data_IF_697320999373
#
_entry.id   IF_697320999373
#
_cell.length_a   1.000
_cell.length_b   1.000
_cell.length_c   1.000
_cell.angle_alpha   90.00
_cell.angle_beta   90.00
_cell.angle_gamma   90.00
#
_symmetry.space_group_name_H-M   'P 1'
#
loop_
_entity.id
_entity.type
_entity.pdbx_description
1 polymer ?
#
# COMPACT_ATOMS: atom_id res chain seq x y z
N UNK A 1 -0.49 -11.97 46.91
CA UNK A 1 0.24 -10.44 46.48
C UNK A 1 2.01 -10.81 46.21
N UNK A 2 2.97 -11.72 47.03
CA UNK A 2 3.95 -12.48 46.73
C UNK A 2 4.25 -12.92 45.35
N UNK A 3 3.09 -14.01 44.65
CA UNK A 3 3.39 -14.80 43.51
C UNK A 3 2.98 -13.74 42.31
N UNK A 4 2.15 -12.43 42.14
CA UNK A 4 2.16 -12.26 40.96
C UNK A 4 3.45 -11.01 40.52
N UNK A 5 4.07 -10.74 41.93
CA UNK A 5 5.71 -9.87 41.89
C UNK A 5 6.67 -11.07 41.35
N UNK A 6 6.63 -12.05 41.55
CA UNK A 6 7.66 -13.29 40.98
C UNK A 6 7.33 -13.38 39.47
N UNK A 7 5.51 -13.65 39.27
CA UNK A 7 5.40 -14.15 37.77
C UNK A 7 5.84 -12.91 37.02
N UNK A 8 5.30 -11.42 37.38
CA UNK A 8 6.33 -10.25 36.50
C UNK A 8 7.77 -10.21 36.37
N UNK A 9 8.35 -10.63 37.76
CA UNK A 9 9.98 -10.73 37.40
C UNK A 9 10.51 -11.89 36.10
N UNK A 10 9.73 -12.98 36.30
CA UNK A 10 9.79 -13.99 35.10
C UNK A 10 9.55 -13.74 33.94
N UNK A 11 8.34 -12.53 33.70
CA UNK A 11 7.94 -11.98 32.29
C UNK A 11 9.25 -11.70 31.98
N UNK A 12 9.88 -10.87 32.80
CA UNK A 12 11.01 -9.34 32.53
C UNK A 12 11.75 -10.02 32.04
N UNK A 13 12.55 -11.03 32.74
CA UNK A 13 13.49 -11.72 32.27
C UNK A 13 13.79 -12.62 30.96
N UNK A 14 12.39 -13.34 30.76
CA UNK A 14 11.97 -14.22 29.73
C UNK A 14 12.29 -13.13 28.36
N UNK A 15 11.78 -12.00 28.52
CA UNK A 15 11.65 -10.50 27.64
C UNK A 15 13.38 -10.10 27.47
N UNK A 16 14.21 -10.00 28.18
CA UNK A 16 15.48 -9.86 28.47
C UNK A 16 16.33 -10.97 27.65
N UNK A 17 15.80 -11.99 28.03
CA UNK A 17 16.54 -13.07 26.97
C UNK A 17 16.06 -13.74 25.85
N UNK A 18 14.83 -13.32 25.33
CA UNK A 18 14.70 -13.55 24.18
C UNK A 18 15.20 -12.40 23.12
N UNK A 19 15.62 -11.42 23.32
CA UNK A 19 16.23 -10.09 22.68
C UNK A 19 17.90 -10.37 23.12
N UNK A 20 18.53 -11.59 23.30
CA UNK A 20 19.82 -12.02 22.81
C UNK A 20 19.97 -12.51 21.58
N UNK A 21 19.59 -12.06 20.38
CA UNK A 21 20.10 -12.24 19.26
C UNK A 21 21.30 -11.92 18.98
N UNK A 22 21.61 -13.52 18.60
CA UNK A 22 23.66 -13.51 18.60
C UNK A 22 24.41 -12.65 18.12
N UNK A 23 25.12 -11.95 18.72
CA UNK A 23 26.30 -11.04 18.76
C UNK A 23 27.19 -11.83 17.75
N UNK A 24 27.12 -13.33 17.13
CA UNK A 24 27.77 -13.53 16.34
C UNK A 24 27.57 -13.59 14.19
N UNK A 25 26.70 -12.90 14.35
CA UNK A 25 26.21 -12.40 13.21
C UNK A 25 26.77 -11.06 12.80
N UNK A 26 27.58 -10.62 13.17
CA UNK A 26 28.05 -9.44 12.77
C UNK A 26 29.76 -10.26 11.84
N UNK A 27 29.76 -11.26 11.99
CA UNK A 27 30.87 -11.76 11.11
C UNK A 27 30.80 -12.11 9.29
N UNK A 28 29.71 -11.68 8.95
CA UNK A 28 29.87 -11.57 7.38
C UNK A 28 29.00 -10.70 7.00
N UNK A 29 29.79 -9.33 6.29
CA UNK A 29 29.55 -8.44 5.87
C UNK A 29 28.91 -8.84 4.22
N UNK A 30 29.69 -9.98 4.17
CA UNK A 30 29.49 -11.05 2.90
C UNK A 30 28.35 -11.49 2.16
N UNK A 31 27.35 -11.68 2.91
CA UNK A 31 25.98 -12.59 3.06
C UNK A 31 25.14 -11.60 2.45
N UNK A 32 24.88 -10.23 2.16
CA UNK A 32 24.04 -9.49 1.92
C UNK A 32 24.23 -9.54 0.23
N UNK A 33 25.02 -9.85 -0.21
CA UNK A 33 25.15 -10.03 -1.74
C UNK A 33 24.83 -11.05 -2.49
N UNK A 34 24.64 -12.20 -1.53
CA UNK A 34 23.77 -13.53 -2.17
C UNK A 34 22.22 -13.18 -1.39
N UNK A 35 22.24 -12.29 -1.07
CA UNK A 35 20.61 -12.53 -0.67
C UNK A 35 19.55 -12.51 -2.02
N UNK A 36 18.84 -13.23 -3.10
CA UNK A 36 18.19 -12.88 -3.64
C UNK A 36 16.84 -13.16 -3.02
N UNK A 37 15.68 -12.40 -3.52
CA UNK A 37 15.38 -11.13 -4.12
C UNK A 37 16.55 -9.69 -3.63
N UNK A 38 16.52 -8.96 -5.19
CA UNK A 38 16.86 -7.51 -4.97
C UNK A 38 16.65 -6.67 -3.47
N UNK A 39 15.48 -6.96 -3.22
CA UNK A 39 14.49 -6.19 -2.09
C UNK A 39 15.30 -6.48 -1.13
N UNK A 40 15.57 -7.62 -0.77
CA UNK A 40 16.12 -7.99 0.91
C UNK A 40 17.36 -7.88 0.52
N UNK A 41 18.44 -7.25 -0.41
CA UNK A 41 19.93 -7.27 -0.35
C UNK A 41 20.06 -5.14 0.71
N UNK A 42 18.36 -4.62 -0.25
CA UNK A 42 18.44 -3.00 0.25
C UNK A 42 18.25 -3.15 1.98
N UNK A 43 17.00 -3.91 2.12
CA UNK A 43 16.99 -4.01 3.88
C UNK A 43 18.42 -4.61 4.42
N UNK A 44 18.73 -5.78 4.15
CA UNK A 44 20.11 -5.94 5.10
C UNK A 44 21.08 -4.90 4.83
N UNK A 45 21.74 -4.07 3.70
CA UNK A 45 22.17 -2.91 4.04
C UNK A 45 21.85 -1.80 4.64
N UNK A 46 20.50 -1.44 4.55
CA UNK A 46 20.15 -0.53 5.81
C UNK A 46 20.57 -0.60 7.25
N UNK A 47 20.17 -2.20 7.88
CA UNK A 47 20.23 -2.75 9.01
C UNK A 47 22.07 -2.75 9.96
N UNK A 48 22.88 -2.58 8.26
CA UNK A 48 24.12 -3.30 8.56
C UNK A 48 24.42 -1.45 8.87
N UNK A 49 24.69 -0.67 7.78
CA UNK A 49 24.46 1.11 8.00
C UNK A 49 24.08 1.79 9.21
N UNK A 50 22.92 0.92 10.10
CA UNK A 50 22.70 1.74 11.29
C UNK A 50 23.91 1.54 12.31
N UNK A 51 24.14 -0.10 12.19
CA UNK A 51 25.27 -0.35 13.26
C UNK A 51 26.38 0.41 13.04
N UNK A 52 26.91 0.76 11.72
CA UNK A 52 28.29 0.71 11.79
C UNK A 52 28.66 2.12 12.10
N UNK A 53 29.55 1.80 13.02
CA UNK A 53 30.20 3.04 13.94
C UNK A 53 31.38 4.15 12.68
N UNK A 54 31.96 3.61 12.06
CA UNK A 54 32.47 4.18 11.35
C UNK A 54 32.74 3.91 9.89
N UNK A 55 33.48 4.59 8.84
CA UNK A 55 33.18 4.55 7.31
C UNK A 55 34.49 3.03 6.84
N UNK A 56 35.21 2.07 7.86
CA UNK A 56 36.24 0.92 7.38
C UNK A 56 35.56 0.04 6.80
N UNK A 57 34.28 -0.64 7.64
CA UNK A 57 33.89 -1.62 6.80
C UNK A 57 32.91 -1.25 5.62
N UNK A 58 32.71 -0.11 5.26
CA UNK A 58 32.43 0.12 3.52
C UNK A 58 33.68 -0.09 3.03
N UNK A 59 34.66 -0.24 3.12
CA UNK A 59 35.50 -0.73 1.95
C UNK A 59 36.09 -1.95 1.90
N UNK A 60 35.86 -2.65 2.40
CA UNK A 60 35.31 -4.47 1.88
C UNK A 60 34.00 -4.36 1.49
N UNK A 61 32.73 -3.66 0.86
CA UNK A 61 31.77 -4.14 -0.20
C UNK A 61 32.37 -4.27 -1.31
N UNK A 62 31.79 -5.40 -1.82
CA UNK A 62 32.17 -5.38 -3.61
C UNK A 62 31.42 -4.76 -4.25
N UNK A 63 30.57 -4.43 -4.28
CA UNK A 63 29.21 -3.60 -5.65
C UNK A 63 29.84 -2.40 -4.77
N UNK A 64 30.25 -1.28 -6.19
CA UNK A 64 30.37 -0.50 -6.11
C UNK A 64 29.52 0.14 -5.52
N UNK A 65 28.26 0.32 -6.03
CA UNK A 65 27.37 1.10 -5.79
C UNK A 65 26.65 1.64 -4.57
N UNK A 66 26.71 -0.07 -3.82
CA UNK A 66 26.30 -0.11 -2.19
C UNK A 66 27.24 0.14 -1.70
N UNK A 67 28.83 0.31 -1.80
CA UNK A 67 29.97 1.14 -1.25
C UNK A 67 29.87 2.30 -1.36
N UNK A 68 29.19 3.36 -2.37
CA UNK A 68 29.30 4.76 -2.09
C UNK A 68 27.99 5.12 -1.16
N UNK A 69 26.98 4.23 -1.32
CA UNK A 69 25.62 4.97 -0.43
C UNK A 69 26.25 4.22 0.90
N UNK A 70 27.22 3.69 1.53
CA UNK A 70 27.95 3.29 2.60
C UNK A 70 28.57 4.49 2.90
N UNK A 71 28.98 4.73 2.58
CA UNK A 71 30.32 5.67 2.47
C UNK A 71 29.18 7.36 2.89
N UNK A 72 28.34 7.46 1.78
CA UNK A 72 27.01 8.74 1.89
C UNK A 72 26.49 8.66 3.28
N UNK A 73 25.74 7.78 3.59
CA UNK A 73 25.03 6.97 5.10
C UNK A 73 25.90 7.49 6.12
N UNK A 74 27.25 7.09 6.39
CA UNK A 74 28.10 7.48 7.42
C UNK A 74 28.59 9.06 7.08
N UNK A 75 28.59 9.58 6.17
CA UNK A 75 29.14 11.04 6.29
C UNK A 75 28.02 11.84 6.51
N UNK A 76 26.43 11.59 6.05
CA UNK A 76 25.74 12.33 6.52
C UNK A 76 25.30 11.75 7.75
N UNK A 77 24.99 11.06 8.53
CA UNK A 77 25.18 10.64 10.13
C UNK A 77 26.05 11.34 10.90
N UNK A 78 27.19 11.44 10.43
CA UNK A 78 28.03 11.96 11.34
C UNK A 78 28.53 13.67 10.96
N UNK A 79 27.91 13.90 10.02
CA UNK A 79 28.31 14.89 9.22
C UNK A 79 29.88 15.77 8.96
N UNK A 80 30.07 14.30 8.69
CA UNK A 80 31.75 14.64 8.70
C UNK A 80 31.92 14.06 6.78
N UNK A 81 32.62 15.47 5.95
CA UNK A 81 32.56 15.04 4.16
C UNK A 81 33.83 14.76 4.21
N UNK A 82 34.99 14.62 5.25
CA UNK A 82 36.23 13.68 5.04
C UNK A 82 36.06 12.23 5.02
N UNK A 83 34.44 11.45 5.37
CA UNK A 83 34.15 10.62 4.70
C UNK A 83 34.04 10.56 2.82
N UNK A 84 33.29 11.26 2.38
CA UNK A 84 33.01 11.58 1.00
C UNK A 84 34.49 11.38 0.64
N UNK A 85 35.40 11.72 0.83
CA UNK A 85 36.83 11.95 0.11
C UNK A 85 37.44 10.68 -0.01
N UNK A 86 36.60 8.86 0.31
CA UNK A 86 36.67 7.90 -0.14
C UNK A 86 36.10 7.18 -1.08
N UNK A 87 35.10 7.84 -1.53
CA UNK A 87 34.61 7.91 -2.63
C UNK A 87 35.07 8.26 -3.89
N UNK A 88 35.66 7.06 -5.05
CA UNK A 88 36.68 7.05 -5.99
C UNK A 88 36.97 7.86 -7.39
N UNK A 89 35.40 8.16 -7.78
CA UNK A 89 34.59 8.97 -8.65
C UNK A 89 34.03 10.64 -8.04
N UNK A 90 34.49 11.05 -8.68
CA UNK A 90 34.54 12.54 -8.62
C UNK A 90 32.95 13.17 -8.80
N UNK A 91 32.16 12.57 -9.18
CA UNK A 91 30.51 13.02 -9.18
C UNK A 91 29.88 12.68 -8.21
N UNK A 92 30.34 11.23 -8.00
CA UNK A 92 29.69 10.67 -6.32
C UNK A 92 30.33 11.47 -5.17
N UNK A 93 31.64 11.67 -5.44
CA UNK A 93 32.15 11.98 -4.18
C UNK A 93 31.83 13.81 -4.24
N UNK A 94 31.72 14.29 -5.03
CA UNK A 94 30.93 15.79 -4.85
C UNK A 94 29.69 15.89 -4.47
N UNK A 95 28.69 14.62 -5.37
CA UNK A 95 27.31 14.32 -3.97
C UNK A 95 27.36 14.48 -3.08
N UNK A 96 28.47 13.24 -2.57
CA UNK A 96 28.22 13.23 -1.21
C UNK A 96 28.48 14.62 -0.14
N UNK A 97 29.74 15.50 -0.80
CA UNK A 97 30.05 16.61 -0.30
C UNK A 97 29.04 17.65 0.10
N UNK A 98 28.16 17.83 -0.91
CA UNK A 98 27.18 18.77 -1.78
C UNK A 98 26.09 18.63 0.03
N UNK A 99 25.77 17.66 -0.16
CA UNK A 99 25.29 16.69 1.34
C UNK A 99 25.30 16.92 2.22
N UNK A 100 26.53 17.08 2.52
CA UNK A 100 26.76 16.49 4.12
C UNK A 100 27.12 18.45 4.31
N UNK A 101 27.54 18.86 3.73
CA UNK A 101 28.22 20.20 4.09
C UNK A 101 26.80 21.30 3.33
N UNK A 102 25.90 20.88 3.07
CA UNK A 102 24.80 21.41 2.05
C UNK A 102 25.06 22.76 1.53
N UNK A 103 26.13 22.53 0.62
CA UNK A 103 26.96 23.51 0.01
C UNK A 103 26.50 23.05 -1.86
N UNK A 104 25.72 24.07 -2.15
CA UNK A 104 24.73 24.04 -3.89
C UNK A 104 25.88 23.86 -4.72
N UNK A 105 26.96 24.86 -4.59
CA UNK A 105 28.49 24.92 -5.37
C UNK A 105 29.09 23.59 -5.64
N UNK A 106 28.96 22.52 -4.81
CA UNK A 106 29.17 21.71 -4.77
C UNK A 106 28.88 20.68 -5.86
N UNK A 107 27.58 21.26 -6.36
CA UNK A 107 26.74 20.00 -7.29
C UNK A 107 26.98 21.40 -8.79
N UNK A 108 27.00 22.06 -8.92
CA UNK A 108 27.94 22.94 -9.97
C UNK A 108 29.17 21.81 -10.72
N UNK A 109 29.95 21.26 -9.39
CA UNK A 109 31.10 20.68 -9.90
C UNK A 109 30.70 18.81 -10.38
N UNK A 110 29.46 18.55 -10.56
CA UNK A 110 28.85 17.71 -11.09
C UNK A 110 28.96 17.38 -12.58
N UNK A 111 29.79 17.28 -13.25
CA UNK A 111 30.02 17.80 -14.93
C UNK A 111 29.70 16.01 -15.75
N UNK A 112 29.12 16.47 -16.76
CA UNK A 112 28.81 15.28 -17.67
C UNK A 112 27.04 14.68 -17.23
N UNK A 113 26.98 14.56 -16.02
CA UNK A 113 25.82 13.91 -15.24
C UNK A 113 24.54 14.71 -14.95
N UNK A 114 23.70 15.93 -15.39
CA UNK A 114 22.83 16.72 -15.22
C UNK A 114 22.00 16.01 -14.35
N UNK A 115 21.18 14.99 -14.40
CA UNK A 115 20.04 14.13 -13.42
C UNK A 115 20.94 14.24 -12.10
N UNK A 116 22.56 13.67 -12.03
CA UNK A 116 22.70 13.41 -10.82
C UNK A 116 22.98 14.90 -10.27
N UNK A 117 23.48 16.43 -10.79
CA UNK A 117 23.62 17.14 -10.45
C UNK A 117 22.01 17.68 -10.15
N UNK A 118 21.05 17.26 -10.69
CA UNK A 118 19.62 18.21 -10.38
C UNK A 118 18.95 17.44 -8.82
N UNK A 119 19.48 16.13 -8.82
CA UNK A 119 18.92 15.72 -7.70
C UNK A 119 19.71 16.03 -6.63
N UNK A 120 21.30 16.69 -6.51
CA UNK A 120 21.97 17.29 -5.47
C UNK A 120 21.28 18.43 -5.45
N UNK A 121 20.95 19.06 -5.84
CA UNK A 121 20.34 20.63 -5.89
C UNK A 121 18.87 20.21 -5.08
N UNK A 122 18.00 19.44 -5.59
CA UNK A 122 17.06 19.30 -4.87
C UNK A 122 16.97 18.52 -3.81
N UNK A 123 18.05 17.34 -3.66
CA UNK A 123 18.31 17.86 -2.22
C UNK A 123 18.75 18.37 -1.10
N UNK A 124 19.46 19.14 -1.57
CA UNK A 124 19.75 20.37 -0.56
C UNK A 124 18.78 21.34 -0.95
N UNK A 125 17.80 21.63 -1.71
CA UNK A 125 16.84 22.37 -1.69
C UNK A 125 15.64 22.21 -0.45
N UNK A 126 15.51 20.73 -0.42
CA UNK A 126 14.68 19.98 0.72
C UNK A 126 15.51 20.33 1.79
N UNK A 127 16.26 20.17 2.45
CA UNK A 127 17.39 20.09 3.74
C UNK A 127 17.30 21.55 3.81
N UNK A 128 17.66 22.59 3.13
CA UNK A 128 17.64 23.82 4.13
C UNK A 128 17.00 24.35 3.85
N UNK A 129 15.33 24.16 2.75
CA UNK A 129 14.88 24.94 2.41
C UNK A 129 14.71 25.96 1.44
N UNK A 130 15.88 26.02 0.65
CA UNK A 130 15.95 27.09 -0.04
C UNK A 130 15.36 26.86 -1.72
N UNK A 131 14.35 27.21 -1.60
CA UNK A 131 13.20 26.86 -2.99
C UNK A 131 14.00 27.65 -4.36
N UNK A 132 14.63 28.23 -4.42
CA UNK A 132 15.47 28.91 -5.49
C UNK A 132 16.14 28.04 -5.93
N UNK A 133 16.70 27.12 -5.39
CA UNK A 133 17.39 25.63 -6.39
C UNK A 133 16.80 25.34 -7.11
N UNK A 134 15.39 24.86 -6.61
CA UNK A 134 14.40 24.49 -7.56
C UNK A 134 14.41 24.71 -9.12
N UNK A 135 14.73 26.70 -9.21
CA UNK A 135 15.13 27.15 -10.73
C UNK A 135 16.74 26.95 -11.01
N UNK A 136 17.44 26.26 -10.40
CA UNK A 136 18.62 25.96 -10.73
C UNK A 136 18.77 24.48 -11.62
N UNK A 137 17.97 23.49 -10.99
CA UNK A 137 17.52 22.18 -11.59
C UNK A 137 16.94 22.37 -12.99
N UNK A 138 17.98 21.80 -14.18
CA UNK A 138 18.45 22.34 -15.16
C UNK A 138 17.00 20.80 -16.28
N UNK A 139 16.44 20.39 -15.86
CA UNK A 139 15.90 18.90 -16.30
C UNK A 139 15.41 19.16 -17.86
N UNK A 140 15.65 18.38 -18.38
CA UNK A 140 14.83 18.03 -19.85
C UNK A 140 13.46 17.79 -20.05
N UNK A 141 12.53 17.94 -18.96
CA UNK A 141 11.57 18.23 -18.41
C UNK A 141 10.89 19.51 -17.61
N UNK A 142 10.03 19.75 -17.42
CA UNK A 142 9.03 20.78 -16.52
C UNK A 142 8.80 19.76 -15.01
N UNK A 143 9.31 18.89 -15.33
CA UNK A 143 7.96 18.16 -14.33
C UNK A 143 9.44 17.67 -13.15
N UNK A 144 10.63 17.82 -13.67
CA UNK A 144 11.69 18.05 -12.24
C UNK A 144 11.82 19.42 -11.13
N UNK A 145 11.29 20.60 -12.15
CA UNK A 145 11.16 21.53 -11.65
C UNK A 145 10.41 21.57 -10.19
N UNK A 146 8.99 21.23 -10.92
CA UNK A 146 7.64 21.37 -10.51
C UNK A 146 7.55 20.41 -8.99
N UNK A 147 7.94 19.12 -8.93
CA UNK A 147 8.65 17.85 -8.18
C UNK A 147 8.77 18.85 -7.13
N UNK A 148 10.88 19.10 -7.39
CA UNK A 148 11.25 20.03 -6.40
C UNK A 148 10.57 20.65 -5.41
N UNK A 149 9.47 22.16 -6.36
CA UNK A 149 8.79 22.82 -5.76
C UNK A 149 7.50 22.69 -4.31
N UNK A 150 7.09 21.24 -5.18
CA UNK A 150 6.00 20.93 -4.65
C UNK A 150 6.83 20.07 -3.02
N UNK A 151 7.55 19.59 -3.36
CA UNK A 151 8.60 18.56 -1.81
C UNK A 151 8.76 19.60 -0.69
N UNK A 152 9.79 20.79 -1.39
CA UNK A 152 10.15 21.82 -0.78
C UNK A 152 8.61 22.66 0.08
N UNK A 153 7.59 22.89 -0.90
CA UNK A 153 6.67 23.67 -0.33
C UNK A 153 5.86 22.73 0.88
N UNK A 154 5.39 21.62 0.94
CA UNK A 154 5.16 20.65 1.46
C UNK A 154 6.07 20.45 2.87
N UNK A 155 7.39 20.15 2.62
CA UNK A 155 8.07 20.32 3.89
C UNK A 155 8.73 21.60 5.07
N UNK A 156 8.43 22.75 4.39
CA UNK A 156 9.14 23.63 5.24
C UNK A 156 7.21 24.37 4.97
N UNK A 157 6.61 24.03 4.49
CA UNK A 157 5.23 24.75 4.96
C UNK A 157 4.39 25.89 4.39
N UNK A 158 5.85 26.19 3.39
CA UNK A 158 5.02 27.35 2.77
C UNK A 158 4.58 27.27 1.76
N UNK A 159 3.09 27.83 1.72
CA UNK A 159 1.62 27.63 0.78
C UNK A 159 2.66 28.44 -0.51
N UNK A 160 2.55 30.21 -0.40
CA UNK A 160 2.77 30.36 -1.83
C UNK A 160 3.71 29.57 -2.53
N UNK A 161 4.78 29.00 -2.64
CA UNK A 161 5.66 28.09 -3.25
C UNK A 161 4.86 27.37 -4.34
N UNK A 162 3.76 26.93 -4.15
CA UNK A 162 2.96 26.12 -4.57
C UNK A 162 2.42 26.59 -5.78
N UNK A 163 2.08 27.83 -5.81
CA UNK A 163 2.11 28.47 -7.36
C UNK A 163 3.35 28.99 -8.16
N UNK A 164 4.89 28.30 -7.84
CA UNK A 164 5.15 28.18 -9.01
C UNK A 164 5.56 26.88 -9.69
N UNK A 165 4.69 26.05 -9.18
CA UNK A 165 4.14 24.74 -10.25
C UNK A 165 3.40 25.26 -11.66
N UNK A 166 4.32 24.69 -12.51
CA UNK A 166 3.43 24.95 -13.57
C UNK A 166 2.06 23.66 -13.67
N UNK A 167 2.61 22.56 -13.73
CA UNK A 167 2.19 21.15 -14.03
C UNK A 167 0.61 21.29 -13.08
N UNK A 168 -0.79 21.59 -13.47
CA UNK A 168 -1.45 21.77 -12.43
C UNK A 168 -1.52 20.76 -11.41
N UNK A 169 -1.60 19.65 -11.77
CA UNK A 169 -2.45 18.35 -11.13
C UNK A 169 -1.05 18.33 -9.98
N UNK A 170 0.11 18.77 -10.33
CA UNK A 170 0.77 18.93 -9.08
C UNK A 170 0.38 19.65 -7.81
N UNK A 171 0.60 20.98 -8.61
CA UNK A 171 0.07 22.08 -8.35
C UNK A 171 -1.04 21.80 -7.08
N UNK A 172 -1.81 21.46 -7.22
CA UNK A 172 -2.82 20.92 -6.54
C UNK A 172 -2.73 19.71 -5.33
N UNK A 173 -1.81 19.21 -5.75
CA UNK A 173 -1.87 18.12 -4.77
C UNK A 173 -1.24 18.84 -3.51
N UNK A 174 -0.02 19.69 -4.07
CA UNK A 174 1.16 20.49 -3.49
C UNK A 174 0.05 21.31 -2.07
N UNK A 175 -1.12 22.18 -2.81
CA UNK A 175 -2.44 22.47 -2.21
C UNK A 175 -2.52 21.74 -1.19
N UNK A 176 -2.91 20.03 -1.59
CA UNK A 176 -4.15 19.59 -0.72
C UNK A 176 -2.56 19.21 0.43
N UNK A 177 -1.69 18.91 0.39
CA UNK A 177 -0.99 18.57 1.00
C UNK A 177 -0.47 19.63 2.28
N UNK A 178 -0.24 20.78 2.05
CA UNK A 178 0.10 21.87 2.58
C UNK A 178 -1.44 22.37 3.90
N UNK A 179 -2.32 22.39 3.26
CA UNK A 179 -3.71 22.29 3.74
C UNK A 179 -3.76 21.36 5.05
N UNK A 180 -3.62 19.82 4.79
CA UNK A 180 -3.69 19.01 5.62
C UNK A 180 -2.77 18.65 6.69
N UNK A 181 -1.24 19.08 6.40
CA UNK A 181 -0.46 19.48 6.95
C UNK A 181 -0.19 20.36 8.02
N UNK A 182 -0.51 21.40 7.87
CA UNK A 182 -1.11 22.86 8.47
C UNK A 182 -2.87 22.65 9.23
N UNK A 183 -3.29 21.64 9.08
CA UNK A 183 -4.81 21.59 9.13
C UNK A 183 -5.89 22.58 8.70
N UNK A 184 -5.44 23.82 7.68
CA UNK A 184 -5.72 25.01 7.78
C UNK A 184 -6.94 24.74 6.17
N UNK A 185 -8.27 24.64 6.56
CA UNK A 185 -9.45 24.09 5.06
C UNK A 185 -9.52 25.62 4.13
N UNK A 186 -8.76 26.66 4.30
CA UNK A 186 -8.96 27.63 3.77
C UNK A 186 -7.57 27.45 2.57
N UNK A 187 -6.95 26.75 2.62
CA UNK A 187 -5.30 26.07 1.21
C UNK A 187 -6.46 25.48 0.43
N UNK A 188 -7.71 24.39 0.55
CA UNK A 188 -8.10 23.62 0.23
C UNK A 188 -9.22 24.31 -1.16
N UNK A 189 -9.25 26.18 -0.73
CA UNK A 189 -10.08 26.61 -1.64
C UNK A 189 -9.51 26.53 -3.11
N UNK A 190 -8.28 26.92 -2.96
CA UNK A 190 -7.28 27.41 -4.25
C UNK A 190 -6.79 25.72 -4.84
N UNK A 191 -7.97 24.81 -4.66
CA UNK A 191 -7.62 23.75 -5.97
C UNK A 191 -8.53 23.84 -6.62
N UNK A 192 -9.01 23.24 -7.83
CA UNK A 192 -9.61 23.72 -9.09
C UNK A 192 -10.63 22.30 -9.40
N UNK A 193 -9.28 21.00 -9.83
CA UNK A 193 -9.76 19.54 -9.58
C UNK A 193 -10.71 19.49 -8.45
N UNK A 194 -12.25 19.46 -8.55
CA UNK A 194 -13.11 18.83 -7.50
C UNK A 194 -12.87 17.62 -6.50
N UNK A 195 -12.16 16.41 -6.78
CA UNK A 195 -12.10 15.55 -6.28
C UNK A 195 -10.48 15.97 -5.38
N UNK A 196 -9.47 16.41 -6.14
CA UNK A 196 -8.82 16.76 -5.36
C UNK A 196 -9.03 17.49 -3.72
N UNK A 197 -9.62 18.66 -4.57
CA UNK A 197 -10.72 19.24 -3.18
C UNK A 197 -10.93 18.66 -2.26
N UNK A 198 -11.91 18.06 -2.53
CA UNK A 198 -13.35 17.31 -1.19
C UNK A 198 -12.25 16.18 -0.58
N UNK A 199 -10.91 15.20 -1.20
CA UNK A 199 -10.26 14.81 -0.56
C UNK A 199 -10.05 15.66 0.03
N UNK A 200 -9.13 16.63 0.41
CA UNK A 200 -8.48 17.44 1.13
C UNK A 200 -9.30 17.78 2.42
N UNK A 201 -10.32 18.14 2.13
CA UNK A 201 -11.66 18.40 3.24
C UNK A 201 -12.14 17.06 3.84
N UNK A 202 -11.72 16.18 3.52
CA UNK A 202 -12.32 14.86 4.08
C UNK A 202 -10.90 14.32 4.87
N UNK A 203 -9.71 14.43 4.94
CA UNK A 203 -8.43 14.30 5.57
C UNK A 203 -8.80 15.52 6.12
N UNK A 204 -8.27 17.11 6.22
CA UNK A 204 -8.52 17.90 7.34
C UNK A 204 -10.14 17.68 8.07
N UNK A 205 -11.23 17.37 7.85
CA UNK A 205 -12.26 17.07 8.62
C UNK A 205 -12.04 15.64 9.56
N UNK A 206 -11.43 14.92 9.04
CA UNK A 206 -11.35 13.38 9.60
C UNK A 206 -10.00 13.89 10.67
N UNK A 207 -9.02 14.20 10.41
CA UNK A 207 -7.79 14.69 11.13
C UNK A 207 -8.38 15.71 12.48
N UNK A 208 -9.23 17.11 12.10
CA UNK A 208 -9.44 17.50 13.51
C UNK A 208 -10.74 17.15 14.33
N UNK A 209 -11.14 15.78 13.59
CA UNK A 209 -12.79 15.41 14.04
C UNK A 209 -13.65 16.27 13.64
N UNK A 210 -14.15 17.27 12.79
CA UNK A 210 -14.25 18.42 12.41
C UNK A 210 -15.56 18.24 11.51
N UNK A 211 -16.88 17.42 11.93
CA UNK A 211 -17.76 17.29 11.06
C UNK A 211 -18.55 18.56 9.97
N UNK A 212 -18.00 19.97 10.47
CA UNK A 212 -18.62 21.32 9.56
C UNK A 212 -18.08 21.44 8.26
N UNK A 213 -17.11 20.86 8.47
CA UNK A 213 -15.76 20.73 7.20
C UNK A 213 -16.46 19.71 5.74
N UNK A 214 -17.28 18.41 6.12
CA UNK A 214 -17.80 17.86 5.44
C UNK A 214 -18.49 18.50 4.45
N UNK A 215 -19.52 19.33 4.87
CA UNK A 215 -19.86 20.43 4.44
C UNK A 215 -19.64 20.97 3.19
N UNK A 216 -18.28 20.87 2.83
CA UNK A 216 -17.53 22.11 2.04
C UNK A 216 -16.96 20.93 0.63
N UNK A 217 -17.80 19.60 1.42
CA UNK A 217 -17.60 18.65 0.13
C UNK A 217 -18.67 18.58 -1.29
N UNK A 218 -18.23 19.06 -2.36
CA UNK A 218 -19.63 19.33 -3.57
C UNK A 218 -19.10 18.64 -4.58
N UNK A 219 -18.20 17.65 -4.91
CA UNK A 219 -18.02 17.34 -6.49
C UNK A 219 -18.09 15.74 -6.04
N UNK A 220 -18.06 14.94 -4.89
CA UNK A 220 -18.49 13.65 -5.17
C UNK A 220 -19.30 13.07 -3.66
N UNK A 221 -20.10 12.57 -3.98
CA UNK A 221 -20.99 11.93 -3.01
C UNK A 221 -20.66 11.07 -1.90
N UNK A 222 -19.29 10.08 -2.48
CA UNK A 222 -18.53 9.13 -2.22
C UNK A 222 -17.21 9.73 -0.98
N UNK A 223 -17.06 11.05 -1.12
CA UNK A 223 -16.03 11.55 -0.28
C UNK A 223 -16.92 12.46 1.12
N UNK A 224 -17.76 12.68 0.64
CA UNK A 224 -18.84 13.47 1.49
C UNK A 224 -19.79 12.35 2.91
N UNK A 225 -19.66 11.15 1.97
CA UNK A 225 -20.37 9.80 2.77
C UNK A 225 -19.08 9.24 3.34
N UNK A 226 -18.12 9.09 3.49
CA UNK A 226 -16.91 8.73 4.03
C UNK A 226 -16.27 9.59 5.14
N UNK A 227 -16.63 11.09 4.60
CA UNK A 227 -16.14 12.07 5.41
C UNK A 227 -17.02 11.85 6.76
N UNK A 228 -18.33 11.56 6.47
CA UNK A 228 -19.04 11.75 7.65
C UNK A 228 -19.26 10.24 8.52
N UNK A 229 -18.70 8.96 7.41
CA UNK A 229 -18.98 7.91 8.34
C UNK A 229 -17.30 7.94 9.66
N UNK A 230 -16.37 8.50 9.04
CA UNK A 230 -14.93 8.18 9.72
C UNK A 230 -14.98 9.34 10.71
N UNK A 231 -15.38 10.71 10.55
CA UNK A 231 -15.76 11.48 11.49
C UNK A 231 -16.81 10.74 12.42
N UNK A 232 -18.30 10.33 12.36
CA UNK A 232 -19.14 10.21 12.76
C UNK A 232 -18.52 8.83 14.07
N UNK A 233 -17.73 7.66 13.29
CA UNK A 233 -16.65 7.00 14.18
C UNK A 233 -15.82 6.99 14.95
N UNK A 234 -15.18 8.15 15.03
CA UNK A 234 -14.41 8.79 15.33
C UNK A 234 -14.61 9.67 16.65
N UNK A 235 -16.24 10.49 16.86
CA UNK A 235 -16.92 10.97 18.06
C UNK A 235 -18.10 9.52 18.30
N UNK A 236 -17.78 8.35 18.14
CA UNK A 236 -19.16 7.82 18.47
C UNK A 236 -20.58 8.71 18.51
N UNK A 237 -20.37 8.95 17.01
CA UNK A 237 -22.30 9.67 17.11
C UNK A 237 -23.03 9.40 15.53
N UNK A 238 -23.75 8.19 15.81
CA UNK A 238 -24.43 7.95 14.48
C UNK A 238 -25.57 8.99 13.98
N UNK A 239 -25.82 10.01 14.68
CA UNK A 239 -26.89 11.12 14.21
C UNK A 239 -26.44 11.83 13.03
N UNK A 240 -24.89 11.51 13.08
CA UNK A 240 -23.99 12.61 11.59
C UNK A 240 -24.38 11.57 10.23
N UNK A 241 -24.57 10.21 10.33
CA UNK A 241 -25.19 9.51 9.02
C UNK A 241 -26.21 9.76 9.01
N UNK A 242 -27.52 10.29 9.72
CA UNK A 242 -28.98 10.68 9.75
C UNK A 242 -29.16 11.94 9.35
N UNK A 243 -28.34 13.20 9.17
CA UNK A 243 -28.89 14.41 9.05
C UNK A 243 -27.72 14.41 6.98
N UNK A 244 -27.89 13.22 6.67
CA UNK A 244 -27.69 13.34 5.19
C UNK A 244 -28.67 13.28 4.66
N UNK A 245 -29.29 13.79 3.94
CA UNK A 245 -30.40 14.13 3.06
C UNK A 245 -30.60 12.76 1.84
N UNK A 246 -29.76 12.05 1.30
CA UNK A 246 -29.88 11.54 0.41
C UNK A 246 -30.24 10.08 1.05
N UNK A 247 -30.66 8.87 0.38
CA UNK A 247 -30.71 7.44 1.36
C UNK A 247 -29.41 6.94 1.22
N UNK A 248 -29.19 7.23 -0.19
CA UNK A 248 -27.75 5.87 -1.08
C UNK A 248 -26.71 6.79 0.11
N UNK A 249 -26.50 8.10 0.55
CA UNK A 249 -25.33 9.06 1.32
C UNK A 249 -25.84 8.44 2.36
N UNK A 250 -26.59 8.08 3.29
CA UNK A 250 -27.01 7.96 4.59
C UNK A 250 -26.37 6.28 4.68
N UNK A 251 -27.36 5.72 3.92
CA UNK A 251 -26.47 4.10 4.29
C UNK A 251 -24.81 3.87 3.60
N UNK A 252 -24.44 4.33 2.97
CA UNK A 252 -23.15 4.49 2.88
C UNK A 252 -22.29 4.82 3.88
N UNK A 253 -22.53 6.26 4.80
CA UNK A 253 -22.18 5.99 5.89
C UNK A 253 -22.23 5.25 7.21
N UNK A 254 -23.87 4.85 7.04
CA UNK A 254 -24.21 3.31 8.03
C UNK A 254 -23.17 2.11 7.50
N UNK A 255 -22.50 1.86 6.40
CA UNK A 255 -21.94 1.20 5.75
C UNK A 255 -20.44 1.12 6.64
N UNK A 256 -19.97 2.53 5.70
CA UNK A 256 -18.49 2.82 6.45
C UNK A 256 -18.03 3.07 8.25
N UNK A 257 -19.20 3.39 8.73
CA UNK A 257 -19.31 3.51 10.45
C UNK A 257 -19.09 2.17 11.23
N UNK A 258 -20.24 1.03 10.22
CA UNK A 258 -20.43 -0.23 10.86
C UNK A 258 -18.83 -0.89 10.76
N UNK A 259 -18.60 -0.86 9.51
CA UNK A 259 -17.19 -1.43 9.28
C UNK A 259 -15.84 -0.77 10.11
N UNK A 260 -15.96 0.64 10.40
CA UNK A 260 -14.87 1.23 10.78
C UNK A 260 -14.93 0.45 12.84
N UNK A 261 -16.27 0.79 12.78
CA UNK A 261 -16.37 0.52 14.45
C UNK A 261 -16.79 -1.05 14.80
N UNK A 262 -17.02 -1.23 13.73
CA UNK A 262 -17.60 -3.50 13.81
C UNK A 262 -18.99 -3.43 14.77
N UNK A 263 -19.37 -2.14 14.40
CA UNK A 263 -20.80 -2.17 15.44
C UNK A 263 -22.03 -2.61 13.89
N UNK A 264 -21.71 -4.21 14.17
CA UNK A 264 -23.07 -4.99 13.62
C UNK A 264 -24.34 -4.25 13.15
N UNK A 265 -24.62 -4.05 14.45
CA UNK A 265 -26.26 -3.69 14.91
C UNK A 265 -26.93 -2.11 13.40
N UNK A 266 -26.03 -1.63 13.21
CA UNK A 266 -25.52 -0.44 12.49
C UNK A 266 -26.12 -1.02 10.57
N UNK A 267 -26.01 -2.43 10.39
CA UNK A 267 -25.70 -3.18 8.95
C UNK A 267 -27.13 -3.16 8.92
N UNK A 268 -27.82 -3.34 9.96
CA UNK A 268 -29.52 -3.43 10.00
C UNK A 268 -30.30 -2.23 9.57
N UNK A 269 -29.66 -0.72 9.69
CA UNK A 269 -30.13 0.36 9.42
C UNK A 269 -29.46 1.07 7.91
N UNK A 270 -29.08 0.04 7.72
CA UNK A 270 -28.95 0.26 5.86
C UNK A 270 -29.92 -0.08 5.09
N UNK A 271 -30.35 0.52 4.59
CA UNK A 271 -31.90 0.03 3.00
C UNK A 271 -31.10 -0.48 2.25
N UNK A 272 -30.20 -0.04 1.89
CA UNK A 272 -29.63 -0.66 0.23
C UNK A 272 -28.96 -1.96 1.07
N UNK A 273 -29.61 -2.93 -0.04
CA UNK A 273 -29.06 -4.26 0.10
C UNK A 273 -28.03 -4.72 -0.30
N UNK A 274 -27.14 -4.27 -1.30
CA UNK A 274 -26.03 -4.56 -1.16
C UNK A 274 -25.09 -3.52 -0.20
N UNK A 275 -25.21 -2.41 -0.08
CA UNK A 275 -24.00 -1.67 1.38
C UNK A 275 -24.41 -2.79 2.54
N UNK A 276 -25.61 -3.04 2.83
CA UNK A 276 -25.72 -3.69 3.76
C UNK A 276 -24.96 -5.01 3.90
N UNK A 277 -25.27 -6.19 2.70
CA UNK A 277 -24.07 -6.81 2.44
C UNK A 277 -22.85 -6.66 2.74
N UNK A 278 -22.37 -5.39 2.39
CA UNK A 278 -20.88 -5.33 2.40
C UNK A 278 -20.61 -5.04 3.84
N UNK A 279 -21.28 -4.51 4.79
CA UNK A 279 -21.52 -4.11 6.10
C UNK A 279 -21.19 -5.62 6.92
N UNK A 280 -22.35 -6.64 6.85
CA UNK A 280 -22.13 -7.34 7.30
C UNK A 280 -21.01 -8.20 7.00
N UNK A 281 -20.64 -8.31 5.89
CA UNK A 281 -19.43 -9.06 5.29
C UNK A 281 -18.26 -8.76 5.94
N UNK A 282 -17.87 -7.55 5.73
CA UNK A 282 -16.68 -6.67 6.52
C UNK A 282 -16.42 -6.68 7.84
N UNK A 283 -17.55 -6.85 8.86
CA UNK A 283 -17.81 -6.90 10.08
C UNK A 283 -17.41 -8.60 10.31
N UNK A 284 -18.15 -9.09 9.62
CA UNK A 284 -17.89 -11.22 9.80
C UNK A 284 -16.28 -11.76 9.68
N UNK A 285 -15.71 -10.85 8.71
CA UNK A 285 -14.25 -11.00 8.38
C UNK A 285 -13.47 -10.51 9.48
N UNK A 286 -13.67 -9.07 9.44
CA UNK A 286 -12.53 -8.65 10.48
C UNK A 286 -12.85 -9.06 11.87
N UNK A 287 -14.06 -10.24 12.67
CA UNK A 287 -14.29 -10.38 13.94
C UNK A 287 -14.18 -11.87 13.83
N UNK A 288 -13.64 -12.67 12.43
CA UNK A 288 -13.91 -14.03 12.28
C UNK A 288 -15.15 -14.76 12.95
N UNK A 289 -16.19 -13.97 13.10
CA UNK A 289 -18.22 -14.70 13.73
C UNK A 289 -19.15 -14.74 12.75
N UNK A 290 -19.02 -16.38 12.87
CA UNK A 290 -19.56 -16.80 11.33
C UNK A 290 -20.92 -16.56 10.91
N UNK A 291 -21.67 -16.41 12.30
CA UNK A 291 -23.22 -16.20 12.41
C UNK A 291 -23.81 -14.85 11.99
N UNK A 292 -22.33 -13.83 11.43
CA UNK A 292 -22.40 -12.68 11.20
C UNK A 292 -23.04 -13.04 9.27
N UNK A 293 -22.34 -13.99 8.58
CA UNK A 293 -22.91 -14.35 7.37
C UNK A 293 -23.73 -14.79 6.82
N UNK A 294 -24.73 -15.17 8.28
CA UNK A 294 -25.83 -15.62 7.94
C UNK A 294 -27.03 -14.89 7.45
N UNK A 295 -26.75 -13.08 7.94
CA UNK A 295 -27.59 -12.06 7.58
C UNK A 295 -27.14 -11.65 6.37
N UNK A 296 -25.99 -12.35 5.37
CA UNK A 296 -25.90 -11.87 4.19
C UNK A 296 -27.05 -12.45 3.02
N UNK A 297 -27.54 -11.36 2.55
CA UNK A 297 -29.15 -11.30 1.39
C UNK A 297 -28.55 -12.60 0.31
N UNK A 298 -26.97 -11.56 -0.59
CA UNK A 298 -26.68 -12.70 -1.31
C UNK A 298 -25.74 -14.34 -1.00
N UNK A 299 -26.41 -15.11 -1.35
CA UNK A 299 -26.35 -16.56 -1.16
C UNK A 299 -24.50 -16.53 -1.96
N UNK A 300 -24.27 -16.15 -2.93
CA UNK A 300 -22.66 -16.51 -3.19
C UNK A 300 -21.78 -15.63 -2.42
N UNK A 301 -22.16 -14.47 -1.93
CA UNK A 301 -20.95 -13.71 -0.89
C UNK A 301 -21.41 -14.54 0.34
N UNK A 302 -22.61 -14.70 1.02
CA UNK A 302 -22.84 -15.61 2.03
C UNK A 302 -21.55 -16.94 2.24
N UNK A 303 -21.64 -17.25 0.98
CA UNK A 303 -20.83 -18.76 0.86
C UNK A 303 -18.94 -18.21 1.06
N UNK A 304 -18.83 -17.29 0.06
CA UNK A 304 -17.56 -16.69 0.48
C UNK A 304 -17.29 -16.44 1.64
N UNK A 305 -17.88 -15.98 2.35
CA UNK A 305 -17.91 -15.31 4.04
C UNK A 305 -17.34 -16.37 4.77
N UNK A 306 -18.25 -17.86 4.77
CA UNK A 306 -18.14 -18.90 5.52
C UNK A 306 -16.63 -19.80 5.29
N UNK A 307 -16.50 -19.41 3.38
CA UNK A 307 -15.14 -20.17 2.96
C UNK A 307 -13.53 -19.11 3.45
N UNK A 308 -13.87 -17.53 3.52
CA UNK A 308 -12.97 -17.24 4.14
C UNK A 308 -12.43 -17.23 5.73
N UNK A 309 -13.58 -17.27 6.47
CA UNK A 309 -13.48 -17.21 8.14
C UNK A 309 -12.97 -18.92 8.26
N UNK A 310 -13.59 -19.59 7.40
CA UNK A 310 -12.89 -21.42 7.53
C UNK A 310 -11.31 -21.21 7.16
N UNK A 311 -11.14 -20.40 6.51
CA UNK A 311 -9.67 -20.80 5.70
C UNK A 311 -8.66 -19.98 6.79
N UNK A 312 -8.85 -18.44 7.45
CA UNK A 312 -8.55 -17.74 8.33
C UNK A 312 -8.37 -18.64 9.91
N UNK A 313 -9.48 -19.51 10.22
CA UNK A 313 -9.12 -20.27 11.22
C UNK A 313 -8.71 -21.56 11.10
N UNK A 314 -8.46 -22.06 9.71
CA UNK A 314 -8.21 -23.25 9.23
C UNK A 314 -9.28 -24.49 9.65
N UNK A 315 -10.27 -24.30 9.82
CA UNK A 315 -11.41 -25.15 10.04
C UNK A 315 -12.49 -24.96 9.54
N UNK A 316 -12.46 -26.30 8.71
CA UNK A 316 -13.46 -27.18 7.77
C UNK A 316 -14.54 -27.07 7.81
N UNK A 317 -14.37 -27.59 9.55
CA UNK A 317 -16.41 -27.73 9.78
C UNK A 317 -17.13 -26.58 9.66
N UNK A 318 -16.97 -24.98 9.39
CA UNK A 318 -17.73 -24.25 9.21
C UNK A 318 -18.37 -24.57 7.85
N UNK A 319 -17.67 -24.93 6.89
CA UNK A 319 -18.40 -25.28 5.57
C UNK A 319 -19.41 -26.10 5.60
N UNK A 320 -19.63 -27.43 6.64
CA UNK A 320 -20.77 -27.57 6.80
C UNK A 320 -22.07 -27.40 7.46
N UNK A 321 -21.22 -26.47 8.00
CA UNK A 321 -22.96 -24.87 8.46
C UNK A 321 -24.10 -25.15 7.30
N UNK A 322 -23.67 -24.87 5.92
CA UNK A 322 -23.96 -24.73 4.72
C UNK A 322 -24.77 -25.92 3.76
N UNK A 323 -26.56 -25.68 4.16
CA UNK A 323 -26.73 -26.86 3.62
C UNK A 323 -26.75 -27.11 2.12
N UNK A 324 -26.74 -25.96 1.70
CA UNK A 324 -26.92 -26.03 0.26
C UNK A 324 -25.42 -26.89 -0.37
N UNK A 325 -25.33 -27.53 -1.21
CA UNK A 325 -23.98 -28.57 -1.41
C UNK A 325 -23.25 -27.22 -2.14
N UNK A 326 -24.12 -26.60 -2.89
CA UNK A 326 -23.12 -25.80 -4.25
C UNK A 326 -22.52 -24.66 -3.22
N UNK A 327 -23.30 -24.09 -2.11
CA UNK A 327 -22.82 -23.63 -1.37
C UNK A 327 -21.53 -24.02 -0.21
N UNK A 328 -21.36 -25.19 -0.06
CA UNK A 328 -20.90 -25.82 0.87
C UNK A 328 -19.35 -26.01 -0.18
N UNK A 329 -19.48 -26.70 -1.24
CA UNK A 329 -18.68 -26.62 -2.38
C UNK A 329 -18.08 -25.78 -2.40
N UNK A 330 -18.52 -24.52 -2.57
CA UNK A 330 -17.82 -23.12 -3.19
C UNK A 330 -16.93 -22.37 -1.79
N UNK A 331 -17.56 -22.98 -0.65
CA UNK A 331 -16.91 -22.72 0.61
C UNK A 331 -15.41 -23.56 1.14
N UNK A 332 -15.18 -25.11 0.55
CA UNK A 332 -14.22 -25.77 0.37
C UNK A 332 -13.32 -25.16 -0.41
N UNK A 333 -13.95 -25.33 -1.49
CA UNK A 333 -13.17 -24.36 -2.41
C UNK A 333 -12.37 -23.17 -2.08
N UNK A 334 -12.62 -22.20 -1.53
CA UNK A 334 -11.59 -20.77 -0.97
C UNK A 334 -10.60 -21.62 -0.06
N UNK A 335 -11.45 -22.60 1.18
CA UNK A 335 -10.38 -22.87 1.98
C UNK A 335 -9.49 -23.65 1.84
N UNK A 336 -9.18 -24.47 1.01
CA UNK A 336 -8.72 -25.76 -0.24
C UNK A 336 -7.56 -24.73 -1.41
N UNK A 337 -7.66 -23.69 -1.57
CA UNK A 337 -6.89 -22.61 -2.35
C UNK A 337 -5.86 -22.10 -1.17
N UNK A 338 -6.25 -21.53 0.22
CA UNK A 338 -5.40 -20.90 1.34
C UNK A 338 -4.54 -22.18 1.30
N UNK A 339 -4.75 -23.66 1.32
CA UNK A 339 -4.14 -24.59 1.93
C UNK A 339 -2.96 -25.46 1.15
N UNK A 340 -3.31 -25.15 -0.03
CA UNK A 340 -2.62 -25.61 -1.01
C UNK A 340 -2.95 -27.45 -1.62
N UNK A 341 -4.28 -27.52 -1.04
CA UNK A 341 -4.87 -28.75 -1.04
C UNK A 341 -4.93 -29.18 -2.77
N UNK A 342 -4.27 -30.10 -3.24
CA UNK A 342 -4.78 -29.99 -4.95
C UNK A 342 -5.80 -31.00 -5.32
N UNK A 343 -6.50 -31.36 -4.18
CA UNK A 343 -8.41 -32.63 -4.51
C UNK A 343 -9.50 -31.81 -4.85
N UNK A 344 -9.78 -30.30 -4.14
CA UNK A 344 -10.98 -30.18 -4.07
C UNK A 344 -11.73 -29.76 -5.11
N UNK A 345 -11.58 -29.05 -6.11
CA UNK A 345 -12.34 -28.90 -7.33
C UNK A 345 -12.62 -30.03 -7.84
N UNK A 346 -12.42 -31.24 -7.91
CA UNK A 346 -12.62 -32.21 -8.35
C UNK A 346 -13.80 -33.14 -7.46
N UNK A 347 -14.37 -32.80 -6.55
CA UNK A 347 -15.11 -33.25 -5.42
C UNK A 347 -16.59 -32.30 -5.95
N UNK A 348 -16.85 -31.08 -6.52
CA UNK A 348 -17.78 -29.92 -6.77
C UNK A 348 -18.79 -30.90 -7.36
N UNK A 349 -20.04 -30.83 -7.53
CA UNK A 349 -20.78 -31.40 -8.52
C UNK A 349 -21.44 -30.57 -9.25
N UNK A 350 -21.51 -29.56 -8.77
CA UNK A 350 -22.15 -28.37 -10.40
C UNK A 350 -21.33 -27.81 -11.09
N UNK A 351 -21.32 -28.18 -11.99
CA UNK A 351 -20.34 -28.07 -13.30
C UNK A 351 -19.61 -26.81 -13.06
N UNK A 352 -20.89 -26.09 -12.95
CA UNK A 352 -20.36 -23.87 -12.99
C UNK A 352 -19.46 -23.69 -12.07
N UNK A 353 -19.86 -24.11 -10.95
CA UNK A 353 -19.16 -24.08 -9.69
C UNK A 353 -17.75 -24.69 -9.44
N UNK A 354 -17.64 -26.09 -9.91
CA UNK A 354 -16.87 -26.70 -10.32
C UNK A 354 -15.34 -25.99 -11.41
N UNK A 355 -15.97 -25.67 -12.59
CA UNK A 355 -15.08 -24.47 -13.53
C UNK A 355 -14.70 -23.39 -12.57
N UNK A 356 -15.70 -22.72 -12.14
CA UNK A 356 -15.12 -21.41 -11.26
C UNK A 356 -13.56 -21.93 -10.35
N UNK A 357 -14.05 -22.77 -9.15
CA UNK A 357 -13.10 -23.23 -8.21
C UNK A 357 -11.63 -23.52 -9.69
N UNK A 358 -11.72 -24.34 -10.33
CA UNK A 358 -10.31 -24.13 -11.20
C UNK A 358 -9.84 -23.28 -11.93
N UNK A 359 -10.96 -22.34 -12.47
CA UNK A 359 -10.58 -20.68 -12.67
C UNK A 359 -10.00 -19.90 -11.51
N UNK A 360 -10.61 -19.80 -10.36
CA UNK A 360 -10.14 -19.29 -9.50
C UNK A 360 -8.39 -19.77 -9.52
N UNK A 361 -8.59 -21.26 -9.12
CA UNK A 361 -7.10 -21.81 -8.98
C UNK A 361 -5.88 -21.33 -9.80
N UNK A 362 -6.42 -21.99 -11.36
CA UNK A 362 -5.55 -21.11 -12.37
C UNK A 362 -4.69 -20.00 -12.70
N UNK A 363 -5.89 -19.30 -12.34
CA UNK A 363 -5.77 -17.67 -12.32
C UNK A 363 -4.72 -17.30 -10.68
N UNK A 364 -4.47 -17.54 -9.47
CA UNK A 364 -4.21 -17.32 -8.05
C UNK A 364 -2.71 -18.31 -8.47
N UNK A 365 -2.88 -19.21 -8.67
CA UNK A 365 -1.82 -20.04 -8.27
C UNK A 365 -1.03 -20.12 -9.79
N UNK A 366 -1.06 -19.43 -10.67
CA UNK A 366 -0.40 -19.59 -11.92
C UNK A 366 -0.52 -21.22 -12.61
N UNK A 367 -1.69 -21.76 -12.24
CA UNK A 367 -1.71 -23.60 -12.68
C UNK A 367 -2.13 -23.62 -13.90
N UNK A 368 -1.92 -23.08 -15.17
CA UNK A 368 -2.68 -23.29 -16.61
C UNK A 368 -3.35 -24.54 -17.01
N UNK A 369 -2.74 -25.63 -16.62
CA UNK A 369 -3.33 -26.97 -16.44
C UNK A 369 -4.21 -27.16 -15.88
N UNK A 370 -4.77 -26.75 -15.01
CA UNK A 370 -6.50 -26.61 -13.95
C UNK A 370 -7.30 -25.92 -14.76
N UNK A 371 -6.84 -24.88 -15.99
CA UNK A 371 -8.21 -24.31 -17.07
C UNK A 371 -8.99 -25.58 -18.00
N UNK A 372 -7.60 -26.73 -18.31
CA UNK A 372 -8.61 -27.36 -19.38
C UNK A 372 -9.47 -28.51 -18.76
N UNK A 373 -9.64 -28.45 -17.81
CA UNK A 373 -10.74 -28.91 -17.16
C UNK A 373 -11.90 -28.27 -17.37
N UNK A 374 -11.91 -26.73 -17.32
CA UNK A 374 -12.86 -25.93 -17.90
C UNK A 374 -13.61 -26.14 -18.93
N UNK A 375 -15.27 -26.44 -18.84
CA UNK A 375 -15.54 -27.00 -20.57
C UNK A 375 -16.44 -25.05 -20.64
N UNK A 376 -16.66 -24.47 -20.02
CA UNK A 376 -16.94 -23.15 -20.32
C UNK A 376 -16.00 -22.14 -21.10
N UNK A 377 -15.83 -21.81 -22.02
CA UNK A 377 -14.62 -21.11 -22.85
C UNK A 377 -14.61 -19.93 -22.27
N UNK A 378 -15.70 -19.07 -22.30
CA UNK A 378 -15.59 -17.79 -21.31
C UNK A 378 -15.01 -17.74 -19.83
N UNK A 379 -15.27 -19.04 -19.37
CA UNK A 379 -14.60 -19.07 -17.83
C UNK A 379 -12.89 -19.99 -18.10
N UNK A 380 -12.73 -20.91 -18.72
CA UNK A 380 -11.47 -21.01 -19.53
C UNK A 380 -10.33 -20.14 -19.52
N UNK A 381 -11.11 -19.56 -20.92
CA UNK A 381 -10.31 -18.14 -21.68
C UNK A 381 -9.84 -17.50 -20.15
N UNK A 382 -10.96 -16.87 -19.47
CA UNK A 382 -10.51 -15.89 -18.20
C UNK A 382 -9.59 -16.54 -16.98
N UNK A 383 -9.83 -17.49 -16.92
CA UNK A 383 -8.49 -18.71 -16.42
C UNK A 383 -7.35 -18.54 -17.02
N UNK A 384 -7.15 -18.72 -17.78
CA UNK A 384 -5.51 -18.63 -18.71
C UNK A 384 -4.93 -17.56 -18.90
N UNK A 385 -6.15 -16.35 -18.67
CA UNK A 385 -5.90 -14.58 -18.77
C UNK A 385 -5.20 -14.80 -17.59
N UNK A 386 -5.85 -15.34 -16.32
CA UNK A 386 -5.06 -15.12 -15.34
C UNK A 386 -3.45 -15.69 -14.63
N UNK A 387 -4.01 -17.14 -15.47
CA UNK A 387 -2.10 -17.57 -15.39
C UNK A 387 -1.48 -16.91 -15.86
N UNK A 388 -1.86 -16.84 -16.90
CA UNK A 388 -0.62 -15.87 -17.85
C UNK A 388 -0.23 -14.30 -17.28
N UNK A 389 -0.98 -13.69 -16.40
CA UNK A 389 -0.53 -12.09 -15.89
C UNK A 389 0.20 -13.03 -14.30
N UNK A 390 -0.14 -13.86 -13.76
CA UNK A 390 0.50 -14.22 -12.22
C UNK A 390 2.08 -14.59 -12.74
N UNK A 391 1.95 -15.61 -13.66
CA UNK A 391 3.34 -16.45 -14.55
C UNK A 391 4.02 -15.64 -15.19
N UNK A 392 3.71 -14.18 -15.62
CA UNK A 392 4.17 -13.40 -17.11
C UNK A 392 4.69 -14.25 -17.69
N UNK A 393 3.78 -15.06 -18.26
CA UNK A 393 4.03 -15.90 -19.54
C UNK A 393 2.75 -15.69 -20.40
N UNK A 394 3.20 -14.79 -21.55
CA UNK A 394 2.44 -14.61 -22.59
C UNK A 394 2.03 -15.90 -23.77
N UNK A 395 2.89 -17.16 -22.74
CA UNK A 395 3.03 -18.18 -24.30
C UNK A 395 1.38 -18.92 -23.77
N UNK A 396 1.17 -18.57 -22.91
CA UNK A 396 0.02 -19.31 -21.90
C UNK A 396 -1.46 -18.60 -22.29
N UNK A 397 -1.22 -16.94 -23.06
CA UNK A 397 -2.64 -16.23 -23.81
C UNK A 397 -2.82 -16.75 -25.24
N UNK A 398 -1.69 -18.15 -25.87
CA UNK A 398 -2.03 -18.65 -26.83
C UNK A 398 -3.23 -19.44 -26.74
N UNK A 399 -3.42 -20.03 -25.63
CA UNK A 399 -4.44 -21.13 -25.02
C UNK A 399 -5.89 -20.49 -24.76
N UNK A 400 -5.63 -19.10 -25.18
CA UNK A 400 -7.57 -18.49 -25.01
C UNK A 400 -8.02 -18.39 -26.25
N UNK A 401 -9.48 -18.75 -25.97
CA UNK A 401 -10.09 -19.18 -27.31
C UNK A 401 -10.57 -18.09 -28.10
N UNK A 402 -11.09 -16.68 -27.48
CA UNK A 402 -11.48 -15.60 -27.53
C UNK A 402 -10.05 -14.66 -27.92
N UNK A 403 -10.09 -14.13 -29.60
CA UNK A 403 -9.37 -13.48 -30.02
C UNK A 403 -9.16 -12.04 -29.38
N UNK A 404 -10.19 -11.42 -28.77
CA UNK A 404 -10.25 -9.73 -28.19
C UNK A 404 -9.42 -10.04 -26.76
N UNK A 405 -9.87 -11.32 -26.39
CA UNK A 405 -9.00 -11.75 -24.71
C UNK A 405 -7.97 -11.87 -24.72
N UNK A 406 -7.45 -12.60 -26.00
CA UNK A 406 -5.86 -13.13 -26.31
C UNK A 406 -5.48 -11.76 -26.11
N UNK A 407 -5.91 -10.95 -27.30
CA UNK A 407 -4.84 -9.87 -27.05
C UNK A 407 -4.77 -8.66 -26.18
N UNK A 408 -5.60 -8.44 -25.24
CA UNK A 408 -5.71 -8.13 -23.90
C UNK A 408 -4.85 -8.69 -22.90
N UNK A 409 -4.70 -9.97 -23.22
CA UNK A 409 -3.49 -11.43 -22.77
C UNK A 409 -2.69 -10.58 -22.29
N UNK A 410 -2.26 -10.81 -23.49
CA UNK A 410 -0.41 -10.82 -24.15
C UNK A 410 -0.08 -9.35 -23.89
N UNK A 411 -0.90 -8.03 -24.14
CA UNK A 411 -0.57 -6.60 -23.31
C UNK A 411 -0.45 -6.54 -22.28
N UNK A 412 -1.29 -7.42 -21.15
CA UNK A 412 -1.35 -7.31 -19.53
C UNK A 412 -0.21 -8.40 -18.94
N UNK A 413 0.49 -9.34 -19.49
CA UNK A 413 1.64 -10.38 -19.07
C UNK A 413 2.81 -9.53 -19.62
N UNK A 414 2.94 -8.65 -20.35
CA UNK A 414 3.91 -8.29 -20.88
C UNK A 414 4.38 -6.34 -20.51
N UNK A 415 3.53 -5.93 -19.88
CA UNK A 415 3.46 -4.13 -19.70
C UNK A 415 4.12 -4.24 -18.06
N UNK A 416 4.54 -5.22 -17.07
CA UNK A 416 5.01 -5.26 -15.75
C UNK A 416 6.89 -5.45 -16.13
N UNK A 417 7.28 -5.92 -17.31
CA UNK A 417 8.74 -5.47 -16.99
C UNK A 417 9.21 -3.89 -17.24
#
# INVERSE_FOLDING_TARGET
>A
MQIVKAISLLALIVLIAGCTEDERLIEKIVDCEEISPRQYSVLCFERLFDRMEDSSGCDEIRNRVVRYECFQKIALKKGNHSVCEKILYDMERYYCMALVQKDNLLCEKIDGNDWLRDKCLERIALDTGNWKLCEQISGQGRWDNDLCYEKVAVKARIFPLCRNIEDKKIRERCFADIAVNLTDPRYCENITNMDVRDKCYVDIAVKLVNQSLCRNIVGGFEYMSDCHAVVATRIDNLTLCNMMPQKNLRDACYEGYGRSSNDHRICNQIIDLEGRDRCWYSIALNQSIIEYCSNLNNKLLRYVCYGSIASDLKNYSICSIIEDEDGRATCHGIVDLEFEKLGVCSIIKNPELKYRCYSIRGRLMGEPDMCDDIISDDIRDGCYKGAAIVLRNASICDLIGNQDERGDCGTKATIER
#
